data_IF_598280329144
#
_entry.id   IF_598280329144
#
_cell.length_a   1.000
_cell.length_b   1.000
_cell.length_c   1.000
_cell.angle_alpha   90.00
_cell.angle_beta   90.00
_cell.angle_gamma   90.00
#
_symmetry.space_group_name_H-M   'P 1'
#
loop_
_entity.id
_entity.type
_entity.pdbx_description
1 polymer ?
#
# COMPACT_ATOMS: atom_id res chain seq x y z
N UNK A 1 15.09 23.19 -12.36
CA UNK A 1 15.97 22.20 -11.80
C UNK A 1 17.50 22.39 -11.02
N UNK A 2 18.01 23.79 -11.40
CA UNK A 2 18.74 24.04 -10.69
C UNK A 2 18.91 24.02 -9.33
N UNK A 3 17.94 24.69 -8.54
CA UNK A 3 17.61 24.94 -7.43
C UNK A 3 17.35 23.64 -6.73
N UNK A 4 16.36 22.93 -6.88
CA UNK A 4 16.31 21.31 -6.71
C UNK A 4 17.48 20.76 -6.53
N UNK A 5 18.35 20.70 -7.52
CA UNK A 5 20.03 20.20 -7.43
C UNK A 5 20.60 20.75 -6.41
N UNK A 6 20.58 22.04 -5.68
CA UNK A 6 21.30 22.29 -4.79
C UNK A 6 20.68 22.33 -3.51
N UNK A 7 19.01 21.95 -3.45
CA UNK A 7 18.80 22.01 -1.98
C UNK A 7 18.73 20.09 -1.60
N UNK A 8 18.73 19.18 -2.97
CA UNK A 8 18.83 17.63 -3.12
C UNK A 8 20.58 17.39 -2.27
N UNK A 9 21.28 18.37 -2.82
CA UNK A 9 22.88 18.16 -2.15
C UNK A 9 22.94 18.70 -0.92
N UNK A 10 22.44 19.63 -0.26
CA UNK A 10 22.36 19.85 0.79
C UNK A 10 21.77 18.90 2.23
N UNK A 11 20.80 18.05 1.56
CA UNK A 11 20.18 17.02 2.38
C UNK A 11 21.02 15.76 2.37
N UNK A 12 21.63 15.42 1.20
CA UNK A 12 22.22 14.03 0.58
C UNK A 12 23.61 14.61 1.65
N UNK A 13 24.19 16.03 1.58
CA UNK A 13 25.16 16.19 2.86
C UNK A 13 25.16 16.05 4.46
N UNK A 14 23.85 16.38 4.59
CA UNK A 14 23.04 15.55 6.72
C UNK A 14 23.00 14.77 6.75
N UNK A 15 23.82 14.39 7.56
CA UNK A 15 24.07 12.97 8.54
C UNK A 15 22.85 12.88 8.96
N UNK A 16 21.94 13.66 9.39
CA UNK A 16 20.96 12.76 10.50
C UNK A 16 19.83 12.98 9.21
N UNK A 17 19.94 13.40 8.47
CA UNK A 17 18.68 13.10 6.82
C UNK A 17 19.09 11.70 6.47
N UNK A 18 20.38 11.19 6.54
CA UNK A 18 21.09 10.02 5.86
C UNK A 18 20.84 8.75 6.50
N UNK A 19 20.58 9.28 7.96
CA UNK A 19 20.71 8.35 9.35
C UNK A 19 19.19 7.78 8.93
N UNK A 20 18.18 8.95 9.16
CA UNK A 20 16.76 8.78 9.25
C UNK A 20 16.25 8.05 7.98
N UNK A 21 16.89 8.42 6.35
CA UNK A 21 16.64 7.54 5.48
C UNK A 21 17.01 6.40 5.61
N UNK A 22 17.92 5.93 5.91
CA UNK A 22 18.31 4.33 6.30
C UNK A 22 17.36 3.52 7.17
N UNK A 23 16.60 4.18 8.00
CA UNK A 23 15.80 3.82 9.17
C UNK A 23 14.71 3.78 8.73
N UNK A 24 14.28 4.60 7.38
CA UNK A 24 12.96 4.97 6.78
C UNK A 24 12.93 3.43 5.81
N UNK A 25 14.09 3.12 4.94
CA UNK A 25 13.86 2.27 4.24
C UNK A 25 14.34 0.83 5.14
N UNK A 26 14.97 0.88 6.44
CA UNK A 26 15.27 -0.21 6.86
C UNK A 26 13.48 -0.66 7.06
N UNK A 27 12.87 0.13 7.93
CA UNK A 27 11.54 -0.18 8.54
C UNK A 27 10.76 -0.17 6.87
N UNK A 28 10.82 0.36 5.61
CA UNK A 28 10.21 -0.42 4.75
C UNK A 28 10.03 -1.73 4.71
N UNK A 29 11.25 -2.12 4.46
CA UNK A 29 11.94 -3.37 3.79
C UNK A 29 11.59 -4.45 5.41
N UNK A 30 11.43 -3.70 6.43
CA UNK A 30 10.99 -5.00 7.42
C UNK A 30 9.52 -5.07 7.10
N UNK A 31 8.75 -3.98 6.88
CA UNK A 31 7.23 -3.84 6.19
C UNK A 31 7.28 -4.89 5.55
N UNK A 32 7.60 -4.73 4.53
CA UNK A 32 7.36 -5.56 3.20
C UNK A 32 7.97 -7.07 3.00
N UNK A 33 9.14 -7.37 4.10
CA UNK A 33 8.93 -9.01 4.04
C UNK A 33 8.24 -9.73 5.19
N UNK A 34 7.83 -8.77 6.34
CA UNK A 34 6.87 -8.91 7.53
C UNK A 34 5.33 -9.48 7.03
N UNK A 35 5.02 -8.23 5.75
CA UNK A 35 3.56 -9.23 5.25
C UNK A 35 3.98 -10.05 4.10
N UNK A 36 4.47 -10.41 3.37
CA UNK A 36 5.19 -11.51 3.19
C UNK A 36 5.00 -12.50 3.21
N UNK A 37 5.55 -12.57 4.48
CA UNK A 37 5.27 -14.06 5.25
C UNK A 37 3.78 -14.02 5.89
N UNK A 38 3.54 -13.06 6.17
CA UNK A 38 1.88 -13.13 7.50
C UNK A 38 0.93 -13.40 5.89
N UNK A 39 1.16 -12.99 4.80
CA UNK A 39 -0.10 -13.43 3.32
C UNK A 39 0.60 -14.77 3.10
N UNK A 40 1.70 -15.23 2.94
CA UNK A 40 2.03 -16.61 3.08
C UNK A 40 1.60 -17.83 4.05
N UNK A 41 2.01 -17.16 5.31
CA UNK A 41 0.67 -18.15 6.52
C UNK A 41 -0.99 -17.77 6.39
N UNK A 42 -1.03 -16.44 6.24
CA UNK A 42 -2.35 -16.96 6.25
C UNK A 42 -3.25 -17.66 4.98
N UNK A 43 -2.65 -17.63 3.84
CA UNK A 43 -2.76 -18.83 2.61
C UNK A 43 -2.48 -20.01 3.34
N UNK A 44 -1.53 -20.33 4.29
CA UNK A 44 -1.88 -22.07 4.15
C UNK A 44 -2.58 -22.32 5.69
N UNK A 45 -3.01 -21.42 5.94
CA UNK A 45 -3.62 -21.52 7.39
C UNK A 45 -5.30 -20.98 7.43
N UNK A 46 -5.66 -20.84 5.70
CA UNK A 46 -6.66 -20.39 5.38
C UNK A 46 -7.73 -21.55 5.75
N UNK A 47 -9.32 -20.97 6.35
CA UNK A 47 -10.00 -21.74 7.11
C UNK A 47 -11.00 -21.36 5.73
N UNK A 48 -12.47 -21.97 6.25
CA UNK A 48 -13.43 -21.98 5.58
C UNK A 48 -13.84 -20.41 4.90
N UNK A 49 -14.39 -20.16 3.68
CA UNK A 49 -14.98 -19.19 3.43
C UNK A 49 -16.23 -18.55 4.48
N UNK A 50 -16.49 -17.45 4.45
CA UNK A 50 -17.61 -16.92 5.38
C UNK A 50 -18.69 -15.79 4.13
N UNK A 51 -20.02 -16.37 4.51
CA UNK A 51 -21.14 -15.51 3.42
C UNK A 51 -21.05 -14.23 3.38
N UNK A 52 -20.94 -13.39 2.81
CA UNK A 52 -21.19 -11.85 2.49
C UNK A 52 -22.16 -11.83 1.91
N UNK A 53 -23.42 -10.69 3.17
CA UNK A 53 -24.58 -10.07 2.85
C UNK A 53 -24.43 -9.34 1.36
N UNK A 54 -23.25 -8.70 1.09
CA UNK A 54 -23.60 -7.90 0.09
C UNK A 54 -22.97 -8.84 -1.45
N UNK A 55 -21.71 -9.75 -1.46
CA UNK A 55 -21.18 -10.13 -2.13
C UNK A 55 -21.95 -11.75 -2.87
N UNK A 56 -22.77 -12.11 -1.72
CA UNK A 56 -23.80 -13.31 -2.12
C UNK A 56 -24.87 -13.01 -2.57
N UNK A 57 -25.28 -11.25 -3.29
CA UNK A 57 -26.70 -11.10 -3.83
C UNK A 57 -25.77 -10.25 -4.88
N UNK A 58 -24.56 -10.25 -5.49
CA UNK A 58 -24.61 -9.02 -6.71
C UNK A 58 -23.56 -10.20 -7.47
N UNK A 59 -23.74 -9.81 -8.96
CA UNK A 59 -23.14 -10.74 -9.72
C UNK A 59 -21.33 -10.38 -9.81
N UNK A 60 -20.38 -11.37 -9.75
CA UNK A 60 -18.85 -10.85 -9.88
C UNK A 60 -18.62 -10.42 -11.31
N UNK A 61 -17.87 -8.85 -11.28
CA UNK A 61 -17.50 -8.22 -12.08
C UNK A 61 -16.16 -7.95 -12.32
N UNK A 62 -15.45 -8.69 -13.57
CA UNK A 62 -14.55 -8.94 -14.10
C UNK A 62 -13.66 -7.04 -13.99
N UNK A 63 -12.83 -6.52 -13.01
CA UNK A 63 -12.03 -5.41 -13.08
C UNK A 63 -10.50 -5.90 -12.89
N UNK A 64 -9.99 -7.09 -13.27
CA UNK A 64 -8.36 -7.34 -13.11
C UNK A 64 -7.80 -6.09 -13.40
N UNK A 65 -7.83 -5.81 -14.90
CA UNK A 65 -6.99 -4.79 -15.73
C UNK A 65 -7.07 -3.66 -14.39
N UNK A 66 -8.00 -2.92 -14.02
CA UNK A 66 -8.06 -1.72 -13.28
C UNK A 66 -7.49 -2.16 -11.78
N UNK A 67 -7.82 -3.43 -10.73
CA UNK A 67 -7.17 -3.75 -9.86
C UNK A 67 -5.69 -3.27 -9.85
N UNK A 68 -5.18 -4.41 -11.14
CA UNK A 68 -3.59 -4.32 -12.19
C UNK A 68 -3.12 -2.90 -11.19
N UNK A 69 -3.16 -2.44 -12.90
CA UNK A 69 -2.57 -0.99 -13.28
C UNK A 69 -3.67 0.29 -12.42
N UNK A 70 -3.82 0.27 -11.72
CA UNK A 70 -5.14 1.27 -10.81
C UNK A 70 -3.85 2.28 -9.57
N UNK A 71 -3.73 0.77 -9.10
CA UNK A 71 -2.60 1.05 -7.97
C UNK A 71 -1.11 1.90 -8.34
N UNK A 72 -0.72 0.90 -9.52
CA UNK A 72 0.05 1.23 -10.29
C UNK A 72 0.04 2.68 -10.52
N UNK A 73 -0.67 3.36 -11.28
CA UNK A 73 -1.16 4.63 -11.80
C UNK A 73 -0.69 6.04 -10.65
N UNK A 74 -1.72 4.85 -9.80
CA UNK A 74 -1.79 5.64 -8.32
C UNK A 74 -0.21 6.22 -8.00
N UNK A 75 0.47 4.75 -7.64
CA UNK A 75 2.08 5.20 -6.68
C UNK A 75 3.07 5.73 -8.18
N UNK A 76 2.58 5.79 -9.35
CA UNK A 76 2.95 6.97 -10.10
C UNK A 76 3.05 8.51 -9.78
N UNK A 77 1.90 8.83 -9.69
CA UNK A 77 1.71 10.12 -9.16
C UNK A 77 2.12 10.60 -8.00
N UNK A 78 1.69 9.80 -7.15
CA UNK A 78 2.13 10.06 -5.81
C UNK A 78 3.79 10.29 -5.62
N UNK A 79 4.85 9.20 -6.32
CA UNK A 79 6.52 9.28 -6.53
C UNK A 79 6.59 10.49 -7.23
N UNK A 80 5.96 10.81 -8.31
CA UNK A 80 5.97 12.02 -9.01
C UNK A 80 5.82 13.47 -7.91
N UNK A 81 5.11 13.30 -7.39
CA UNK A 81 4.99 14.47 -6.35
C UNK A 81 6.05 14.47 -5.48
N UNK A 82 6.27 13.38 -4.76
CA UNK A 82 7.02 13.33 -3.94
C UNK A 82 8.52 13.27 -4.39
N UNK A 83 8.77 13.38 -5.29
CA UNK A 83 10.00 13.57 -6.57
C UNK A 83 10.40 15.22 -6.25
N UNK A 84 8.75 15.87 -5.86
CA UNK A 84 9.40 17.53 -6.30
C UNK A 84 9.75 17.55 -4.24
N UNK A 85 9.18 17.23 -2.87
CA UNK A 85 9.75 17.60 -2.33
C UNK A 85 10.01 16.66 -1.15
N UNK A 86 11.53 16.40 -0.99
CA UNK A 86 12.51 15.19 -0.58
C UNK A 86 12.27 15.06 0.95
N UNK A 87 11.67 16.51 1.78
CA UNK A 87 11.33 16.06 3.23
C UNK A 87 10.01 15.03 3.41
N UNK A 88 9.49 15.17 2.55
CA UNK A 88 8.05 14.59 2.79
C UNK A 88 8.39 13.25 2.27
N UNK A 89 9.45 12.61 1.20
CA UNK A 89 9.56 11.43 0.83
C UNK A 89 10.01 10.48 2.34
N UNK A 90 10.71 10.67 3.04
CA UNK A 90 11.26 10.58 4.29
C UNK A 90 9.89 9.91 5.54
N UNK A 91 9.14 10.97 5.84
CA UNK A 91 8.35 10.20 6.29
C UNK A 91 6.95 9.44 5.63
N UNK A 92 7.04 9.55 4.17
CA UNK A 92 6.50 8.74 3.65
C UNK A 92 6.81 7.40 3.83
N UNK A 93 7.71 7.21 3.45
CA UNK A 93 8.71 5.73 3.67
C UNK A 93 8.00 5.07 5.02
N UNK A 94 8.83 5.93 5.81
CA UNK A 94 8.32 5.28 7.50
C UNK A 94 6.86 5.26 7.82
N UNK A 95 5.88 6.28 7.49
CA UNK A 95 4.38 5.31 7.09
C UNK A 95 4.27 4.15 6.34
N UNK A 96 4.81 4.03 4.94
CA UNK A 96 4.06 2.97 4.49
C UNK A 96 5.11 1.52 5.20
N UNK A 97 6.11 2.09 5.68
CA UNK A 97 6.86 0.44 6.57
C UNK A 97 6.13 0.77 7.49
N UNK A 98 5.89 1.58 8.54
CA UNK A 98 4.44 0.86 9.94
C UNK A 98 3.27 0.16 9.57
N UNK A 99 2.60 0.92 8.39
CA UNK A 99 1.26 0.37 8.11
C UNK A 99 1.57 -0.98 7.87
N UNK A 100 2.19 -1.36 6.73
CA UNK A 100 2.88 -2.58 6.35
C UNK A 100 2.77 -3.89 7.61
N UNK A 101 3.99 -3.18 8.52
CA UNK A 101 4.27 -3.77 9.78
C UNK A 101 2.88 -3.99 10.43
N UNK A 102 2.52 -3.13 11.04
CA UNK A 102 1.00 -3.05 11.80
C UNK A 102 0.30 -4.36 10.63
N UNK A 103 -0.44 -3.81 9.78
CA UNK A 103 -0.76 -4.62 8.77
C UNK A 103 -0.61 -6.60 8.91
N UNK A 104 0.78 -6.84 8.70
CA UNK A 104 1.20 -7.97 8.56
C UNK A 104 0.85 -8.81 10.23
N UNK A 105 0.91 -7.95 11.39
CA UNK A 105 -0.11 -8.05 12.70
C UNK A 105 -0.90 -9.01 12.57
N UNK A 106 -1.66 -8.29 11.94
CA UNK A 106 -3.43 -8.29 11.74
C UNK A 106 -4.08 -9.27 10.74
N UNK A 107 -2.85 -9.64 9.46
CA UNK A 107 -3.05 -10.46 8.63
C UNK A 107 -2.84 -11.98 9.31
N UNK A 108 -1.84 -12.31 9.95
CA UNK A 108 -1.56 -13.37 10.95
C UNK A 108 -2.92 -13.67 12.05
N UNK A 109 -3.15 -12.76 12.48
CA UNK A 109 -4.76 -13.20 13.36
C UNK A 109 -5.71 -13.69 12.49
N UNK A 110 -6.05 -13.28 11.59
CA UNK A 110 -6.98 -13.48 10.22
C UNK A 110 -7.00 -15.05 9.57
N UNK A 111 -7.67 -15.38 9.82
CA UNK A 111 -7.53 -16.92 9.12
C UNK A 111 -8.48 -17.26 8.04
N UNK A 112 -9.61 -15.97 7.70
CA UNK A 112 -10.76 -16.43 6.65
C UNK A 112 -10.46 -16.92 5.36
N UNK A 113 -10.93 -17.82 4.82
CA UNK A 113 -10.68 -17.97 3.73
C UNK A 113 -11.07 -17.37 2.07
N UNK A 114 -10.70 -16.46 1.38
CA UNK A 114 -11.39 -16.03 0.44
C UNK A 114 -12.75 -16.21 0.29
N UNK A 115 -13.71 -15.31 -0.72
CA UNK A 115 -14.96 -15.79 -0.89
C UNK A 115 -14.84 -16.73 -2.51
N UNK A 116 -15.90 -17.49 -2.51
CA UNK A 116 -16.05 -19.15 -2.84
C UNK A 116 -15.35 -18.30 -4.50
N UNK A 117 -16.77 -17.52 -5.22
CA UNK A 117 -16.20 -16.88 -6.40
C UNK A 117 -15.39 -15.70 -6.42
N UNK A 118 -13.97 -16.02 -6.52
CA UNK A 118 -12.94 -14.43 -6.85
C UNK A 118 -12.43 -15.16 -7.92
N UNK A 119 -12.22 -13.88 -8.62
CA UNK A 119 -10.93 -13.97 -9.84
C UNK A 119 -9.94 -14.41 -9.29
N UNK A 120 -9.24 -15.61 -9.32
CA UNK A 120 -7.77 -15.65 -9.15
C UNK A 120 -6.59 -14.40 -10.16
N UNK A 121 -5.70 -13.40 -9.17
CA UNK A 121 -4.97 -12.62 -9.34
C UNK A 121 -3.59 -13.38 -9.37
N UNK A 122 -3.24 -13.71 -10.75
CA UNK A 122 -1.81 -14.70 -10.50
C UNK A 122 -0.81 -13.69 -11.14
N UNK A 123 -0.32 -13.11 -10.22
CA UNK A 123 1.06 -11.94 -10.31
C UNK A 123 1.99 -12.36 -9.36
N UNK A 124 3.45 -13.12 -9.87
CA UNK A 124 4.29 -13.31 -9.05
C UNK A 124 4.76 -12.37 -8.62
N UNK A 125 5.87 -12.36 -7.71
CA UNK A 125 6.74 -11.34 -6.80
C UNK A 125 6.40 -10.30 -6.23
N UNK A 126 7.44 -9.01 -6.04
CA UNK A 126 6.85 -7.97 -5.31
C UNK A 126 5.47 -7.74 -5.57
N UNK A 127 5.11 -7.30 -6.78
CA UNK A 127 3.60 -6.81 -7.37
C UNK A 127 2.36 -7.25 -6.34
N UNK A 128 2.53 -9.10 -6.43
CA UNK A 128 2.33 -9.84 -5.73
C UNK A 128 1.47 -9.58 -4.89
N UNK A 129 2.95 -8.86 -4.32
CA UNK A 129 2.44 -8.80 -2.32
C UNK A 129 1.53 -7.43 -2.48
N UNK A 130 1.59 -6.58 -2.79
CA UNK A 130 0.96 -5.21 -3.26
C UNK A 130 -0.51 -5.57 -4.02
N UNK A 131 -0.54 -6.70 -4.63
CA UNK A 131 -1.83 -6.85 -5.73
C UNK A 131 -2.83 -8.15 -5.04
N UNK A 132 -2.00 -8.89 -3.66
CA UNK A 132 -2.73 -10.30 -3.60
C UNK A 132 -4.07 -9.52 -2.56
N UNK A 133 -5.12 -9.80 -3.85
CA UNK A 133 -6.46 -9.96 -2.60
C UNK A 133 -6.97 -11.03 -2.25
N UNK A 134 -6.04 -12.28 -2.25
CA UNK A 134 -6.46 -13.12 -0.76
C UNK A 134 -6.57 -13.04 0.22
N UNK A 135 -6.08 -11.84 0.92
CA UNK A 135 -5.91 -11.60 1.86
C UNK A 135 -7.06 -10.59 2.15
N UNK A 136 -7.97 -10.90 3.23
CA UNK A 136 -9.44 -9.78 3.76
C UNK A 136 -9.12 -9.42 4.77
N UNK A 137 -7.91 -9.00 5.04
CA UNK A 137 -7.78 -7.81 6.11
C UNK A 137 -6.67 -6.13 5.25
N UNK A 138 -7.32 -5.79 5.74
CA UNK A 138 -6.94 -3.97 4.92
C UNK A 138 -6.46 -4.06 4.02
N UNK A 139 -6.85 -3.90 2.42
CA UNK A 139 -5.67 -4.23 1.57
C UNK A 139 -4.80 -3.08 1.09
N UNK A 140 -3.86 -3.65 1.00
CA UNK A 140 -2.35 -2.18 0.87
C UNK A 140 -3.41 -0.87 -0.40
N UNK A 141 -3.69 -1.24 -1.28
CA UNK A 141 -4.40 -0.80 -2.21
C UNK A 141 -5.44 0.11 -1.78
N UNK A 142 -6.58 0.17 -0.82
CA UNK A 142 -6.94 0.91 0.21
C UNK A 142 -6.66 1.60 0.77
N UNK A 143 -6.15 1.08 2.06
CA UNK A 143 -5.06 1.51 2.84
C UNK A 143 -3.56 2.35 2.83
N UNK A 144 -3.28 2.18 1.54
CA UNK A 144 -2.05 2.92 1.78
C UNK A 144 -2.55 4.17 1.01
N UNK A 145 -3.81 4.47 0.10
CA UNK A 145 -4.25 5.88 -0.19
C UNK A 145 -5.04 6.36 0.38
N UNK A 146 -5.41 5.52 1.64
CA UNK A 146 -6.29 6.71 2.83
C UNK A 146 -4.95 7.24 3.94
N UNK A 147 -3.59 6.23 3.98
CA UNK A 147 -2.46 6.90 4.38
C UNK A 147 -1.77 8.12 3.85
N UNK A 148 -1.99 8.42 2.59
CA UNK A 148 -1.35 9.20 1.79
C UNK A 148 -2.48 10.39 1.78
N UNK A 149 -3.98 10.54 1.86
CA UNK A 149 -4.98 11.27 2.22
C UNK A 149 -4.20 12.13 3.58
N UNK A 150 -4.00 11.51 4.51
CA UNK A 150 -3.92 11.67 5.62
C UNK A 150 -2.27 12.58 6.12
N UNK A 151 -1.61 11.97 5.71
CA UNK A 151 -0.14 12.05 5.12
C UNK A 151 0.02 13.34 4.46
N UNK A 152 -0.97 13.90 3.65
CA UNK A 152 -0.99 15.03 2.69
C UNK A 152 -2.41 15.66 2.79
N UNK A 153 -3.00 15.89 4.32
CA UNK A 153 -3.84 16.40 4.40
C UNK A 153 -3.97 17.94 4.40
N UNK A 154 -2.96 18.45 4.49
CA UNK A 154 -3.09 20.12 3.98
C UNK A 154 -3.06 20.49 2.33
N UNK A 155 -3.05 19.37 1.67
CA UNK A 155 -2.75 19.88 0.44
C UNK A 155 -4.16 19.58 -0.37
N UNK A 156 -5.67 20.30 -0.26
CA UNK A 156 -6.69 20.09 -0.74
C UNK A 156 -6.94 18.74 -2.10
N UNK A 157 -6.28 19.84 -3.00
CA UNK A 157 -6.12 18.78 -4.03
C UNK A 157 -5.77 17.19 -3.85
N UNK A 158 -4.41 16.77 -3.24
CA UNK A 158 -4.05 15.53 -3.30
C UNK A 158 -4.75 14.57 -1.92
N UNK A 159 -5.31 15.33 -1.02
CA UNK A 159 -6.81 15.15 0.00
C UNK A 159 -7.74 14.17 -0.82
N UNK A 160 -8.50 14.94 -1.55
CA UNK A 160 -9.62 14.10 -2.01
C UNK A 160 -9.27 13.61 -3.41
N UNK A 161 -7.97 13.42 -3.83
CA UNK A 161 -7.18 12.53 -5.12
C UNK A 161 -7.05 11.01 -4.30
N UNK A 162 -6.55 11.52 -2.91
CA UNK A 162 -6.08 10.21 -2.23
C UNK A 162 -7.43 9.24 -1.52
N UNK A 163 -8.13 10.14 -1.18
CA UNK A 163 -9.58 9.36 -0.45
C UNK A 163 -10.31 8.90 -1.55
N UNK A 164 -10.66 9.65 -3.01
CA UNK A 164 -11.75 8.54 -4.09
C UNK A 164 -10.93 7.93 -4.68
N UNK A 165 -9.54 7.89 -4.38
CA UNK A 165 -8.57 6.64 -4.92
C UNK A 165 -8.83 5.46 -3.77
N UNK A 166 -8.94 5.84 -2.90
CA UNK A 166 -9.33 5.06 -1.22
C UNK A 166 -10.47 4.11 -1.39
N UNK A 167 -11.57 5.13 -1.46
CA UNK A 167 -13.03 4.90 -2.01
C UNK A 167 -13.10 3.44 -3.48
N UNK A 168 -12.53 4.29 -4.32
CA UNK A 168 -12.30 3.55 -5.64
C UNK A 168 -12.02 2.17 -5.43
N UNK A 169 -10.34 1.90 -4.86
CA UNK A 169 -9.77 0.48 -4.39
C UNK A 169 -10.92 -0.31 -3.46
N UNK A 170 -11.34 -0.08 -2.70
CA UNK A 170 -11.90 -0.50 -1.83
C UNK A 170 -13.52 -1.06 -2.07
N UNK A 171 -13.81 -0.49 -2.59
CA UNK A 171 -15.52 -0.87 -3.66
C UNK A 171 -15.36 -1.56 -4.41
#
# INVERSE_FOLDING_TARGET
>A
MRILSKEYKLYLKNKEFLFSAGVAFLFLIAGIVATYFAIVYATERASNSVADIILSNIPVFNVDGLFLFGPVIFWIIIALYLFFDLKKILFTLKSIGIFLFVRSLFLILTHIGPFPTHIQINVAGVLGVFASGSDLFFSSHTGLPFLMALSFWNNRYLRYFCLASSVFFGA
#
